data_IF_617716158366
#
_entry.id   IF_617716158366
#
_cell.length_a   1.000
_cell.length_b   1.000
_cell.length_c   1.000
_cell.angle_alpha   90.00
_cell.angle_beta   90.00
_cell.angle_gamma   90.00
#
_symmetry.space_group_name_H-M   'P 1'
#
loop_
_entity.id
_entity.type
_entity.pdbx_description
1 polymer ?
#
# COMPACT_ATOMS: atom_id res chain seq x y z
N UNK A 1 25.38 78.15 24.96
CA UNK A 1 25.79 77.46 24.21
C UNK A 1 25.13 75.94 24.22
N UNK A 2 23.86 75.75 24.49
CA UNK A 2 23.31 74.72 25.14
C UNK A 2 22.51 73.50 23.80
N UNK A 3 23.55 72.15 24.14
CA UNK A 3 23.01 71.29 23.43
C UNK A 3 22.05 70.61 23.52
N UNK A 4 21.11 70.23 23.15
CA UNK A 4 19.84 69.14 22.81
C UNK A 4 20.07 67.79 22.74
N UNK A 5 19.31 66.70 23.69
CA UNK A 5 19.86 65.58 23.69
C UNK A 5 18.22 65.09 23.57
N UNK A 6 17.92 64.74 22.48
CA UNK A 6 16.55 64.06 22.22
C UNK A 6 16.65 62.48 22.35
N UNK A 7 15.73 61.72 23.14
CA UNK A 7 15.79 60.32 23.38
C UNK A 7 14.69 59.91 22.66
N UNK A 8 14.91 59.15 21.64
CA UNK A 8 13.80 58.67 20.41
C UNK A 8 13.81 57.27 21.32
N UNK A 9 12.75 56.75 22.36
CA UNK A 9 12.21 55.14 22.30
C UNK A 9 11.61 54.86 21.18
N UNK A 10 12.72 53.66 20.90
CA UNK A 10 11.68 53.33 19.90
C UNK A 10 11.10 52.07 20.67
N UNK A 11 10.04 52.00 20.30
CA UNK A 11 8.72 51.31 21.09
C UNK A 11 8.97 49.49 20.08
N UNK A 12 9.57 48.72 19.51
CA UNK A 12 9.70 47.56 18.81
C UNK A 12 8.39 46.72 19.32
N UNK A 13 7.40 47.06 18.25
CA UNK A 13 5.98 46.12 18.67
C UNK A 13 6.39 44.89 18.24
N UNK A 14 6.87 43.82 18.90
CA UNK A 14 6.72 42.29 18.74
C UNK A 14 5.19 41.57 17.99
N UNK A 15 4.88 41.61 17.11
CA UNK A 15 3.84 40.87 16.40
C UNK A 15 4.20 39.72 16.48
N UNK A 16 3.06 39.16 17.37
CA UNK A 16 3.57 37.71 18.14
C UNK A 16 2.31 37.15 16.54
N UNK A 17 2.53 36.48 16.07
CA UNK A 17 2.24 35.77 14.32
C UNK A 17 1.56 34.63 14.88
N UNK A 18 0.59 34.36 15.47
CA UNK A 18 -0.49 33.14 15.63
C UNK A 18 -0.66 32.23 14.46
N UNK A 19 0.57 31.32 14.62
CA UNK A 19 -0.42 30.20 13.47
C UNK A 19 -1.04 29.35 14.30
N UNK A 20 -2.24 29.45 13.63
CA UNK A 20 -3.40 28.55 14.68
C UNK A 20 -3.43 27.55 13.12
N UNK A 21 -3.27 26.22 13.54
CA UNK A 21 -3.23 24.78 12.92
C UNK A 21 -4.62 24.71 12.29
N UNK A 22 -4.54 24.90 10.64
CA UNK A 22 -5.66 24.07 10.40
C UNK A 22 -6.13 22.77 10.44
N UNK A 23 -7.08 22.38 11.22
CA UNK A 23 -7.48 20.98 11.33
C UNK A 23 -8.45 20.82 9.86
N UNK A 24 -8.11 19.99 9.48
CA UNK A 24 -9.01 19.60 8.01
C UNK A 24 -10.15 19.18 8.60
N UNK A 25 -11.59 19.99 7.84
CA UNK A 25 -12.79 20.22 8.08
C UNK A 25 -13.30 18.37 7.87
N UNK A 26 -14.02 18.03 9.32
CA UNK A 26 -14.38 16.54 8.92
C UNK A 26 -15.88 16.53 7.75
N UNK A 27 -15.72 15.56 7.20
CA UNK A 27 -16.42 15.85 5.87
C UNK A 27 -17.84 15.03 6.43
N UNK A 28 -18.80 15.30 6.14
CA UNK A 28 -20.47 15.01 6.49
C UNK A 28 -21.59 15.33 5.33
N UNK A 29 -22.00 13.83 5.46
CA UNK A 29 -23.01 13.66 4.59
C UNK A 29 -23.50 11.77 4.38
N UNK A 30 -24.44 11.99 3.11
CA UNK A 30 -24.59 10.30 2.61
C UNK A 30 -23.46 9.62 2.20
N UNK A 31 -23.37 9.01 1.99
CA UNK A 31 -22.04 8.30 1.29
C UNK A 31 -22.63 7.28 0.06
N UNK A 32 -21.47 7.35 -0.79
CA UNK A 32 -22.03 6.72 -1.78
C UNK A 32 -20.84 5.35 -2.15
N UNK A 33 -21.11 4.18 -1.82
CA UNK A 33 -20.21 3.63 -1.93
C UNK A 33 -19.60 3.05 -3.60
N UNK A 34 -18.22 3.04 -3.78
CA UNK A 34 -17.53 2.93 -4.82
C UNK A 34 -17.11 1.49 -5.03
N UNK A 35 -16.39 0.89 -4.00
CA UNK A 35 -16.24 -0.50 -3.64
C UNK A 35 -15.91 -0.78 -2.26
N UNK A 36 -15.36 -1.83 -1.67
CA UNK A 36 -14.89 -2.14 -0.19
C UNK A 36 -14.13 -1.82 0.41
N UNK A 37 -13.50 -0.78 0.11
CA UNK A 37 -12.63 0.21 1.12
C UNK A 37 -12.79 1.81 0.43
N UNK A 38 -13.90 2.44 -0.41
CA UNK A 38 -13.99 3.83 -1.31
C UNK A 38 -15.21 3.67 -1.12
N UNK A 39 -15.54 5.21 -0.69
CA UNK A 39 -17.00 6.14 -1.11
C UNK A 39 -16.64 7.29 -1.10
N UNK A 40 -18.03 8.08 -1.56
CA UNK A 40 -18.07 9.29 -1.84
C UNK A 40 -19.19 10.11 -1.24
N UNK A 41 -18.11 11.02 -0.23
CA UNK A 41 -18.97 11.23 0.78
C UNK A 41 -18.83 13.14 0.17
N UNK A 42 -20.03 14.13 0.49
CA UNK A 42 -19.63 15.47 0.44
C UNK A 42 -19.45 15.59 -0.91
N UNK A 43 -19.43 14.90 -2.27
CA UNK A 43 -18.74 14.70 -3.33
C UNK A 43 -17.61 14.75 -3.35
N UNK A 44 -16.79 14.41 -2.28
CA UNK A 44 -15.48 14.38 -1.85
C UNK A 44 -15.06 12.06 -1.87
N UNK A 45 -14.25 11.81 -2.83
CA UNK A 45 -13.30 10.39 -2.96
C UNK A 45 -13.03 10.28 -1.75
N UNK A 46 -12.63 9.60 -1.09
CA UNK A 46 -12.83 8.78 0.35
C UNK A 46 -12.31 7.41 -0.18
N UNK A 47 -11.15 7.05 0.69
CA UNK A 47 -10.27 6.14 0.68
C UNK A 47 -10.12 5.71 2.52
N UNK A 48 -11.02 4.41 2.49
CA UNK A 48 -11.02 4.23 4.17
C UNK A 48 -9.49 3.79 4.75
N UNK A 49 -8.91 4.96 5.55
CA UNK A 49 -7.73 4.41 6.58
C UNK A 49 -7.37 3.60 6.90
N UNK A 50 -6.13 2.64 7.06
CA UNK A 50 -5.66 1.62 7.45
C UNK A 50 -6.15 0.49 7.75
N UNK A 51 -7.29 0.04 6.21
CA UNK A 51 -7.88 -1.19 5.89
C UNK A 51 -7.46 -1.47 4.18
N UNK A 52 -7.76 -2.50 4.07
CA UNK A 52 -7.32 -2.58 2.39
C UNK A 52 -8.74 -4.13 2.37
N UNK A 53 -9.74 -3.52 1.43
CA UNK A 53 -10.38 -4.39 0.88
C UNK A 53 -10.34 -5.04 -0.26
N UNK A 54 -11.22 -6.58 -0.91
CA UNK A 54 -10.85 -6.87 -1.48
C UNK A 54 -11.24 -5.87 -2.97
N UNK A 55 -10.58 -6.06 -4.31
CA UNK A 55 -10.68 -5.24 -5.10
C UNK A 55 -12.05 -5.61 -6.26
N UNK A 56 -13.16 -4.98 -6.45
CA UNK A 56 -14.47 -4.98 -7.23
C UNK A 56 -14.36 -6.64 -7.87
N UNK A 57 -13.80 -6.91 -8.52
CA UNK A 57 -13.75 -7.53 -9.64
C UNK A 57 -13.02 -9.30 -8.57
N UNK A 58 -12.18 -9.11 -7.81
CA UNK A 58 -11.26 -10.40 -7.09
C UNK A 58 -12.67 -11.46 -6.13
N UNK A 59 -12.10 -12.26 -6.61
CA UNK A 59 -13.24 -14.18 -6.42
C UNK A 59 -12.27 -14.29 -5.21
N UNK A 60 -12.76 -15.19 -4.34
CA UNK A 60 -12.24 -15.67 -3.05
C UNK A 60 -12.52 -17.52 -2.96
N UNK A 61 -12.04 -17.95 -2.58
CA UNK A 61 -12.23 -19.36 -1.99
C UNK A 61 -13.51 -19.64 -1.15
N UNK A 62 -14.56 -20.03 -0.69
CA UNK A 62 -15.40 -20.36 0.23
C UNK A 62 -14.59 -21.78 0.64
N UNK A 63 -14.97 -22.38 1.95
CA UNK A 63 -14.55 -23.61 2.59
C UNK A 63 -15.37 -24.65 1.78
N UNK A 64 -15.84 -24.87 1.42
CA UNK A 64 -16.57 -26.10 0.52
C UNK A 64 -15.50 -26.08 -1.23
N UNK A 65 -14.83 -25.30 -1.46
CA UNK A 65 -14.04 -24.84 -3.02
C UNK A 65 -14.68 -24.09 -3.42
N UNK A 66 -15.46 -23.39 -2.97
CA UNK A 66 -16.42 -22.73 -4.32
C UNK A 66 -16.04 -21.34 -4.08
N UNK A 67 -15.36 -20.67 -5.79
CA UNK A 67 -15.01 -19.12 -5.82
C UNK A 67 -16.93 -18.62 -5.54
N UNK A 68 -16.44 -17.40 -5.04
CA UNK A 68 -17.37 -16.04 -4.94
C UNK A 68 -17.30 -15.30 -5.06
N UNK A 69 -17.64 -14.03 -5.15
CA UNK A 69 -17.04 -12.52 -5.63
C UNK A 69 -17.01 -11.82 -4.62
N UNK A 70 -15.97 -12.06 -3.94
CA UNK A 70 -15.53 -11.42 -2.53
C UNK A 70 -15.78 -9.93 -2.28
N UNK A 71 -14.91 -9.35 -3.38
CA UNK A 71 -14.68 -7.70 -3.72
C UNK A 71 -16.41 -6.99 -3.80
N UNK A 72 -17.15 -7.85 -4.49
CA UNK A 72 -18.57 -7.39 -4.83
C UNK A 72 -19.54 -7.37 -3.40
N UNK A 73 -19.34 -8.74 -3.07
CA UNK A 73 -19.74 -8.88 -0.92
C UNK A 73 -19.66 -7.98 -0.55
N UNK A 74 -18.00 -7.35 -0.81
CA UNK A 74 -17.69 -6.59 0.31
C UNK A 74 -18.45 -5.25 0.39
N UNK A 75 -18.36 -4.68 -0.92
CA UNK A 75 -18.55 -3.68 -1.39
C UNK A 75 -20.29 -3.44 -1.18
N UNK A 76 -20.76 -4.48 -1.11
CA UNK A 76 -22.17 -4.10 -1.16
C UNK A 76 -22.79 -4.72 0.52
N UNK A 77 -21.61 -5.21 1.25
CA UNK A 77 -21.68 -5.34 2.97
C UNK A 77 -21.40 -3.46 3.55
N UNK A 78 -20.59 -2.86 2.89
CA UNK A 78 -20.45 -1.43 2.78
C UNK A 78 -21.64 -0.68 2.70
N UNK A 79 -22.24 -0.95 1.92
CA UNK A 79 -23.29 -0.39 1.12
C UNK A 79 -24.78 -0.02 2.38
N UNK A 80 -25.34 -1.79 2.29
CA UNK A 80 -25.88 -1.68 3.19
C UNK A 80 -25.66 -1.30 4.81
N UNK A 81 -24.22 -1.35 5.16
CA UNK A 81 -24.10 -0.64 6.97
C UNK A 81 -24.40 0.78 6.58
N UNK A 82 -23.84 1.17 5.81
CA UNK A 82 -24.35 2.82 5.61
C UNK A 82 -25.52 2.94 5.06
N UNK A 83 -26.34 2.77 4.44
CA UNK A 83 -27.36 2.58 3.98
C UNK A 83 -28.49 3.67 4.83
N UNK A 84 -29.15 4.83 4.58
CA UNK A 84 -30.22 5.80 5.28
C UNK A 84 -28.83 6.37 6.36
N UNK A 85 -27.93 6.41 6.20
CA UNK A 85 -27.38 6.73 7.70
C UNK A 85 -26.17 8.12 6.79
N UNK A 86 -26.16 9.07 8.23
CA UNK A 86 -25.27 9.82 7.41
C UNK A 86 -23.65 9.30 7.91
N UNK A 87 -22.57 9.56 7.45
CA UNK A 87 -21.88 9.14 7.62
C UNK A 87 -20.75 10.57 7.74
N UNK A 88 -19.48 10.51 8.62
CA UNK A 88 -18.74 11.43 8.80
C UNK A 88 -17.44 11.14 8.55
N UNK A 89 -16.82 11.53 7.91
CA UNK A 89 -15.44 11.12 7.70
C UNK A 89 -14.13 12.07 8.15
N UNK A 90 -13.15 11.57 9.10
CA UNK A 90 -12.05 12.43 9.47
C UNK A 90 -10.90 12.03 8.68
N UNK A 91 -10.41 13.15 8.08
CA UNK A 91 -8.81 12.93 6.84
C UNK A 91 -8.02 13.21 7.91
N UNK A 92 -7.27 12.20 7.50
CA UNK A 92 -5.91 12.14 7.82
C UNK A 92 -4.71 11.88 6.96
N UNK A 93 -5.10 11.84 5.73
CA UNK A 93 -3.78 11.96 4.64
C UNK A 93 -4.59 12.35 2.91
N UNK A 94 -3.86 12.64 2.20
CA UNK A 94 -4.49 12.47 0.51
C UNK A 94 -3.36 11.33 -0.32
N UNK A 95 -3.85 10.49 -1.23
CA UNK A 95 -3.13 9.34 -1.33
C UNK A 95 -2.95 9.99 -2.89
N UNK A 96 -1.87 9.68 -3.75
CA UNK A 96 -1.62 9.86 -4.99
C UNK A 96 -2.11 9.78 -5.74
N UNK A 97 -3.80 9.65 -5.75
CA UNK A 97 -4.69 9.86 -6.85
C UNK A 97 -5.83 10.69 -6.24
N UNK A 98 -5.56 11.74 -5.56
CA UNK A 98 -6.02 12.97 -4.95
C UNK A 98 -7.54 12.48 -3.99
N UNK A 99 -7.44 11.11 -3.64
CA UNK A 99 -8.34 10.41 -2.62
C UNK A 99 -8.03 11.15 -1.11
N UNK A 100 -8.89 11.32 -0.52
CA UNK A 100 -8.65 11.97 0.79
C UNK A 100 -8.84 10.29 1.46
N UNK A 101 -7.65 9.90 2.47
CA UNK A 101 -7.52 9.00 3.15
C UNK A 101 -8.35 9.21 4.56
N UNK A 102 -9.30 8.93 5.27
CA UNK A 102 -9.91 8.85 6.22
C UNK A 102 -10.34 7.80 6.93
N UNK A 103 -10.72 7.90 8.50
CA UNK A 103 -11.40 7.29 8.91
C UNK A 103 -13.05 7.63 9.02
N UNK A 104 -13.67 6.66 8.59
CA UNK A 104 -15.03 7.15 8.63
C UNK A 104 -15.84 6.64 9.57
N UNK A 105 -17.37 7.56 10.17
CA UNK A 105 -18.01 6.84 11.34
C UNK A 105 -19.46 6.95 10.60
N UNK A 106 -20.51 5.87 11.65
CA UNK A 106 -21.96 5.76 11.34
C UNK A 106 -22.30 5.82 12.80
N UNK A 107 -22.91 6.67 13.16
CA UNK A 107 -23.82 6.84 14.43
C UNK A 107 -22.45 6.90 15.46
N UNK A 108 -21.43 7.06 15.43
CA UNK A 108 -20.24 6.63 16.45
C UNK A 108 -19.22 5.80 16.57
N UNK A 109 -20.15 5.01 15.36
CA UNK A 109 -19.10 3.72 15.32
C UNK A 109 -18.28 3.84 13.84
N UNK A 110 -17.02 3.56 14.11
CA UNK A 110 -16.42 2.91 12.97
C UNK A 110 -16.21 2.30 11.96
N UNK A 111 -16.62 2.73 10.68
CA UNK A 111 -16.75 2.21 9.48
C UNK A 111 -15.62 1.20 9.45
N UNK A 112 -14.31 2.00 9.55
CA UNK A 112 -13.31 0.70 9.15
C UNK A 112 -12.96 -0.22 9.75
N UNK A 113 -13.40 -0.23 11.46
CA UNK A 113 -13.24 -1.17 12.07
C UNK A 113 -14.18 -1.78 11.97
N UNK A 114 -15.53 -1.78 11.50
CA UNK A 114 -16.52 -2.62 11.32
C UNK A 114 -15.99 -3.65 10.02
N UNK A 115 -15.61 -2.76 9.01
CA UNK A 115 -15.30 -3.50 7.73
C UNK A 115 -14.26 -4.95 8.22
N UNK A 116 -13.19 -4.33 9.06
CA UNK A 116 -11.96 -5.40 9.48
C UNK A 116 -12.83 -6.53 10.38
N UNK A 117 -13.39 -6.15 11.29
CA UNK A 117 -14.16 -7.20 12.59
C UNK A 117 -15.39 -7.90 11.61
N UNK A 118 -15.61 -7.62 10.64
CA UNK A 118 -16.74 -8.50 9.79
C UNK A 118 -16.28 -9.24 8.55
N UNK A 119 -14.86 -8.77 9.04
CA UNK A 119 -14.15 -9.96 7.96
C UNK A 119 -14.24 -9.79 6.30
N UNK A 120 -15.23 -8.28 6.00
CA UNK A 120 -15.10 -7.72 4.95
C UNK A 120 -13.35 -7.37 4.15
N UNK A 121 -12.87 -6.54 5.06
CA UNK A 121 -11.24 -6.01 4.88
C UNK A 121 -10.48 -6.47 5.87
N UNK A 122 -9.02 -6.55 5.26
CA UNK A 122 -7.86 -6.86 6.13
C UNK A 122 -7.36 -5.77 6.63
N UNK A 123 -6.62 -6.10 7.95
CA UNK A 123 -5.89 -5.05 8.58
C UNK A 123 -4.75 -4.30 7.35
N UNK A 124 -4.62 -2.76 6.94
CA UNK A 124 -3.43 -2.43 5.99
C UNK A 124 -2.32 -2.17 7.32
N UNK A 125 -1.65 -3.29 7.62
CA UNK A 125 -0.64 -3.15 8.83
C UNK A 125 0.80 -2.17 8.34
N UNK A 126 0.84 -2.22 7.23
CA UNK A 126 2.20 -1.19 6.37
C UNK A 126 1.80 0.80 6.73
N UNK A 127 0.49 0.61 6.99
CA UNK A 127 -0.09 2.21 7.37
C UNK A 127 -0.47 2.13 8.84
N UNK A 128 -1.21 1.20 8.97
CA UNK A 128 -2.04 1.50 10.65
C UNK A 128 -1.43 0.24 11.13
N UNK A 129 -1.73 0.37 12.49
CA UNK A 129 -2.23 -0.93 13.61
C UNK A 129 -3.31 -1.21 14.29
N UNK A 130 -4.37 0.25 14.17
CA UNK A 130 -5.73 0.36 14.48
C UNK A 130 -6.39 -0.60 14.63
N UNK A 131 -6.64 -1.42 13.41
CA UNK A 131 -7.71 -2.31 13.33
C UNK A 131 -7.00 -4.01 13.29
N UNK A 132 -5.88 -3.96 13.88
CA UNK A 132 -5.01 -5.97 13.87
C UNK A 132 -5.98 -6.12 14.95
N UNK A 133 -6.49 -5.95 16.09
CA UNK A 133 -7.41 -6.49 16.70
C UNK A 133 -8.56 -7.01 16.38
N UNK A 134 -8.92 -5.98 15.49
CA UNK A 134 -10.15 -6.19 14.82
C UNK A 134 -10.55 -7.47 13.66
N UNK A 135 -9.43 -7.61 13.13
CA UNK A 135 -8.51 -8.77 12.14
C UNK A 135 -8.35 -10.25 12.81
N UNK A 136 -7.81 -10.01 13.91
CA UNK A 136 -7.82 -11.24 15.17
C UNK A 136 -9.55 -11.65 15.37
N UNK A 137 -10.34 -11.07 15.67
CA UNK A 137 -11.88 -11.57 15.57
C UNK A 137 -12.45 -12.00 14.68
N UNK A 138 -12.03 -11.28 13.47
CA UNK A 138 -13.18 -12.15 12.30
C UNK A 138 -12.08 -13.40 11.93
N UNK A 139 -10.51 -13.81 12.09
CA UNK A 139 -10.29 -14.59 11.81
C UNK A 139 -10.56 -15.72 13.07
N UNK A 140 -11.13 -15.49 13.96
CA UNK A 140 -11.19 -16.41 15.24
C UNK A 140 -12.84 -16.87 14.84
N UNK A 141 -13.62 -15.78 14.52
CA UNK A 141 -15.01 -16.37 13.84
C UNK A 141 -15.01 -16.93 12.70
N UNK A 142 -14.05 -16.86 11.75
CA UNK A 142 -14.10 -17.49 10.67
C UNK A 142 -14.98 -16.30 9.76
N UNK A 143 -15.17 -15.37 10.15
CA UNK A 143 -16.43 -14.25 9.15
C UNK A 143 -15.68 -14.08 7.77
N UNK A 144 -16.26 -14.37 6.70
CA UNK A 144 -16.43 -13.69 5.20
C UNK A 144 -15.12 -13.98 4.86
N UNK A 145 -14.37 -13.75 4.48
CA UNK A 145 -12.79 -13.50 3.95
C UNK A 145 -12.34 -14.74 4.62
N UNK A 146 -12.24 -14.37 6.39
CA UNK A 146 -11.58 -15.59 6.90
C UNK A 146 -12.67 -16.99 6.89
N UNK A 147 -13.78 -17.25 6.68
CA UNK A 147 -14.64 -18.03 6.04
C UNK A 147 -13.10 -19.56 5.54
N UNK A 148 -12.76 -18.93 3.98
CA UNK A 148 -11.91 -20.01 2.88
C UNK A 148 -10.30 -19.40 3.06
N UNK A 149 -10.45 -19.53 1.95
CA UNK A 149 -8.98 -19.32 1.46
C UNK A 149 -9.19 -17.97 0.40
N UNK A 150 -8.00 -17.14 1.11
CA UNK A 150 -8.19 -15.81 -0.48
C UNK A 150 -6.60 -15.27 -0.51
N UNK A 151 -6.56 -14.80 -1.42
CA UNK A 151 -5.44 -13.84 -1.72
C UNK A 151 -5.71 -12.60 -1.05
N UNK A 152 -4.90 -11.83 -0.26
CA UNK A 152 -4.65 -10.79 0.45
C UNK A 152 -4.86 -9.39 -0.76
N UNK A 153 -6.09 -7.99 -0.71
CA UNK A 153 -5.93 -7.33 -2.03
C UNK A 153 -4.59 -7.19 -2.29
N UNK A 154 -4.01 -6.74 -1.81
CA UNK A 154 -2.57 -6.37 -2.00
C UNK A 154 -2.01 -7.23 -3.15
N UNK A 155 -1.80 -8.82 -2.56
CA UNK A 155 -0.92 -9.77 -3.42
C UNK A 155 -2.20 -9.73 -4.66
N UNK A 156 -3.33 -9.57 -4.79
CA UNK A 156 -4.38 -9.98 -5.79
C UNK A 156 -4.17 -8.85 -6.41
N UNK A 157 -3.59 -6.94 -6.19
CA UNK A 157 -3.42 -6.09 -7.20
C UNK A 157 -1.55 -6.72 -7.82
N UNK A 158 -0.94 -7.01 -7.02
CA UNK A 158 0.72 -7.65 -7.69
C UNK A 158 0.31 -8.39 -8.69
N UNK A 159 -0.29 -9.72 -8.75
CA UNK A 159 -1.07 -10.40 -9.73
C UNK A 159 -1.45 -9.75 -10.74
N UNK A 160 -2.57 -9.08 -10.66
CA UNK A 160 -2.70 -8.43 -11.65
C UNK A 160 -2.04 -7.74 -12.94
N UNK A 161 -0.91 -6.85 -11.42
CA UNK A 161 0.23 -5.52 -12.49
C UNK A 161 1.20 -7.30 -13.53
N UNK A 162 1.43 -7.92 -12.53
CA UNK A 162 2.11 -8.84 -13.47
C UNK A 162 1.33 -9.69 -14.80
N UNK A 163 0.31 -10.07 -14.39
CA UNK A 163 -0.95 -10.71 -15.90
C UNK A 163 -1.29 -9.21 -16.76
N UNK A 164 -1.20 -8.26 -16.59
CA UNK A 164 -1.51 -6.93 -17.50
C UNK A 164 -0.32 -6.07 -17.98
N UNK A 165 0.74 -6.65 -17.61
CA UNK A 165 2.12 -6.23 -18.18
C UNK A 165 2.47 -6.80 -19.37
N UNK A 166 1.80 -6.37 -20.58
CA UNK A 166 2.38 -7.01 -21.83
C UNK A 166 3.55 -7.84 -21.91
N UNK A 167 3.05 -9.01 -22.40
CA UNK A 167 4.53 -9.55 -22.49
C UNK A 167 4.81 -8.64 -24.00
N UNK A 168 6.02 -8.47 -23.90
CA UNK A 168 6.38 -7.52 -25.48
C UNK A 168 6.23 -8.68 -26.38
N UNK A 169 4.97 -8.70 -26.87
CA UNK A 169 5.36 -9.04 -28.22
C UNK A 169 6.26 -9.40 -29.59
N UNK A 170 7.04 -10.97 -28.84
CA UNK A 170 8.16 -11.32 -29.81
C UNK A 170 9.41 -11.91 -28.68
N UNK A 171 9.18 -13.22 -28.34
CA UNK A 171 9.75 -14.38 -28.91
C UNK A 171 9.64 -15.24 -28.16
N UNK A 172 9.17 -16.54 -28.55
CA UNK A 172 9.23 -17.79 -27.83
C UNK A 172 11.21 -17.91 -28.13
N UNK A 173 11.72 -18.08 -26.63
CA UNK A 173 12.73 -18.07 -26.09
C UNK A 173 13.21 -15.93 -26.58
N UNK A 174 14.55 -15.75 -26.06
CA UNK A 174 15.30 -14.67 -25.96
C UNK A 174 16.58 -14.84 -25.81
N UNK A 175 17.50 -14.91 -26.09
CA UNK A 175 18.52 -14.07 -26.86
C UNK A 175 18.18 -12.58 -26.81
N UNK A 176 18.88 -12.36 -25.56
CA UNK A 176 19.33 -10.98 -24.96
C UNK A 176 18.66 -10.14 -24.70
N UNK A 177 17.32 -10.12 -23.74
CA UNK A 177 16.68 -10.17 -22.58
C UNK A 177 18.09 -9.20 -21.43
N UNK A 178 18.65 -8.25 -21.83
CA UNK A 178 19.54 -7.70 -20.94
C UNK A 178 19.76 -8.53 -18.90
N UNK A 179 20.16 -9.35 -19.02
CA UNK A 179 20.52 -10.27 -18.26
C UNK A 179 21.51 -9.18 -16.89
N UNK A 180 20.70 -8.85 -16.32
CA UNK A 180 20.86 -8.42 -15.20
C UNK A 180 21.34 -8.53 -13.88
N UNK A 181 21.15 -9.86 -13.45
CA UNK A 181 22.19 -10.20 -12.50
C UNK A 181 23.00 -10.52 -12.80
N UNK A 182 24.68 -9.90 -12.13
CA UNK A 182 25.40 -9.97 -11.69
C UNK A 182 26.76 -11.17 -11.40
N UNK A 183 27.08 -11.85 -11.64
CA UNK A 183 27.61 -13.57 -11.52
C UNK A 183 29.30 -13.25 -11.43
N UNK A 184 30.37 -12.77 -10.72
CA UNK A 184 31.47 -12.57 -10.15
C UNK A 184 31.99 -14.00 -9.38
N UNK A 185 32.90 -14.30 -9.68
CA UNK A 185 33.75 -15.36 -8.63
C UNK A 185 34.85 -14.57 -8.03
N UNK A 186 35.15 -15.15 -7.07
CA UNK A 186 35.77 -14.25 -6.04
C UNK A 186 37.19 -15.03 -6.13
N UNK A 187 38.37 -14.48 -5.87
CA UNK A 187 39.36 -14.66 -5.58
C UNK A 187 39.73 -16.37 -5.15
N UNK A 188 38.65 -16.80 -3.91
CA UNK A 188 38.62 -17.97 -3.55
C UNK A 188 37.98 -18.97 -4.14
N UNK A 189 37.64 -18.41 -5.82
CA UNK A 189 36.60 -19.66 -6.35
C UNK A 189 35.25 -19.60 -6.14
N UNK A 190 34.96 -18.53 -5.01
CA UNK A 190 33.37 -18.90 -4.66
C UNK A 190 32.33 -17.92 -5.71
N UNK A 191 31.55 -18.20 -6.35
CA UNK A 191 30.79 -17.92 -7.45
C UNK A 191 29.42 -17.28 -6.73
N UNK A 192 29.10 -16.38 -6.89
CA UNK A 192 28.75 -15.39 -5.90
C UNK A 192 27.46 -13.90 -7.21
N UNK A 193 26.48 -13.92 -6.78
CA UNK A 193 25.35 -13.57 -7.73
C UNK A 193 24.79 -12.21 -7.00
N UNK A 194 24.62 -10.85 -7.71
CA UNK A 194 24.20 -9.58 -7.08
C UNK A 194 23.42 -9.44 -8.01
N UNK A 195 21.89 -9.35 -6.81
CA UNK A 195 20.68 -8.33 -7.46
C UNK A 195 20.87 -6.89 -7.84
N UNK A 196 20.32 -6.43 -8.80
CA UNK A 196 20.04 -5.04 -8.77
C UNK A 196 19.65 -4.34 -7.61
N UNK A 197 19.84 -3.09 -6.87
CA UNK A 197 19.44 -2.54 -5.82
C UNK A 197 20.67 -2.88 -4.80
N UNK A 198 21.29 -4.32 -4.46
CA UNK A 198 22.39 -4.45 -3.57
C UNK A 198 23.65 -3.84 -3.48
N UNK A 199 24.44 -3.29 -2.34
CA UNK A 199 25.16 -2.31 -1.74
C UNK A 199 26.05 -2.43 -3.19
N UNK A 200 26.72 -3.63 -3.53
CA UNK A 200 27.46 -3.93 -4.07
C UNK A 200 27.34 -3.84 -5.42
N UNK A 201 25.68 -4.14 -6.21
CA UNK A 201 25.94 -4.24 -7.37
C UNK A 201 26.39 -3.40 -8.58
N UNK A 202 26.45 -2.30 -8.18
CA UNK A 202 26.97 -0.78 -9.02
C UNK A 202 28.55 -1.23 -8.96
N UNK A 203 29.32 -1.92 -8.08
CA UNK A 203 30.41 -2.18 -7.71
C UNK A 203 31.24 -3.19 -8.86
N UNK A 204 29.84 -4.10 -8.78
CA UNK A 204 30.73 -5.85 -9.37
C UNK A 204 30.68 -5.76 -10.87
N UNK A 205 31.59 -5.56 -11.59
CA UNK A 205 32.26 -5.60 -12.73
C UNK A 205 32.11 -7.28 -13.20
N UNK A 206 31.71 -7.20 -14.56
CA UNK A 206 31.80 -8.79 -15.15
C UNK A 206 32.57 -8.85 -15.86
N UNK A 207 33.84 -10.03 -15.37
CA UNK A 207 34.73 -10.05 -16.67
C UNK A 207 34.69 -11.97 -17.08
N UNK A 208 33.96 -12.09 -18.18
CA UNK A 208 33.81 -13.06 -18.92
C UNK A 208 35.29 -14.48 -18.49
N UNK A 209 36.32 -13.93 -19.25
CA UNK A 209 37.22 -14.54 -19.23
C UNK A 209 37.86 -14.88 -17.83
N UNK A 210 37.14 -14.62 -16.72
CA UNK A 210 37.08 -15.41 -15.08
C UNK A 210 36.14 -16.58 -15.04
N UNK A 211 35.30 -16.70 -15.91
CA UNK A 211 34.05 -17.73 -15.63
C UNK A 211 33.17 -16.95 -15.31
N UNK A 212 32.94 -15.23 -15.06
CA UNK A 212 31.75 -14.49 -14.90
C UNK A 212 31.00 -14.25 -15.95
N UNK A 213 29.81 -14.27 -15.10
CA UNK A 213 28.74 -13.91 -16.29
C UNK A 213 27.67 -13.35 -15.57
N UNK A 214 26.51 -12.81 -16.58
CA UNK A 214 25.59 -11.62 -16.20
C UNK A 214 24.26 -13.40 -16.38
N UNK A 215 23.77 -13.51 -15.34
CA UNK A 215 22.44 -14.36 -15.28
C UNK A 215 21.10 -13.50 -15.31
N UNK A 216 19.61 -14.24 -16.21
CA UNK A 216 18.74 -13.45 -16.81
C UNK A 216 17.39 -13.40 -15.48
N UNK A 217 17.85 -15.03 -15.09
CA UNK A 217 16.79 -15.02 -13.71
C UNK A 217 17.47 -15.18 -12.28
N UNK A 218 17.15 -15.85 -11.60
CA UNK A 218 17.51 -15.95 -9.95
C UNK A 218 17.57 -17.61 -10.01
N UNK A 219 17.00 -18.01 -10.49
CA UNK A 219 16.88 -19.44 -10.90
C UNK A 219 17.85 -19.71 -11.35
N UNK A 220 18.34 -19.15 -12.65
CA UNK A 220 19.37 -19.90 -13.77
C UNK A 220 20.71 -19.60 -12.95
N UNK A 221 20.76 -18.83 -11.82
CA UNK A 221 22.21 -18.32 -10.83
C UNK A 221 22.37 -19.63 -10.28
N UNK A 222 21.34 -19.92 -9.52
CA UNK A 222 21.13 -21.13 -8.08
C UNK A 222 21.19 -22.86 -9.41
N UNK A 223 20.50 -22.68 -10.40
CA UNK A 223 20.74 -23.82 -11.45
C UNK A 223 22.23 -23.84 -11.91
N UNK A 224 23.12 -23.11 -11.64
CA UNK A 224 24.23 -22.64 -12.42
C UNK A 224 25.62 -22.95 -11.14
N UNK A 225 24.87 -23.21 -10.11
CA UNK A 225 25.50 -23.27 -8.71
C UNK A 225 26.09 -21.81 -8.32
N UNK A 226 25.91 -20.86 -8.48
CA UNK A 226 25.80 -19.58 -7.74
C UNK A 226 25.29 -19.29 -6.46
N UNK A 227 25.56 -18.92 -5.01
CA UNK A 227 24.87 -18.17 -4.88
C UNK A 227 24.77 -17.06 -4.32
N UNK A 228 23.72 -16.80 -3.69
CA UNK A 228 23.30 -15.16 -3.49
C UNK A 228 24.43 -14.55 -2.62
N UNK A 229 24.61 -13.07 -2.99
CA UNK A 229 25.88 -12.32 -2.49
C UNK A 229 24.87 -11.80 -1.02
N UNK A 230 26.05 -12.03 0.17
CA UNK A 230 24.91 -11.83 1.71
C UNK A 230 25.59 -10.25 1.76
N UNK A 231 24.18 -9.57 1.68
CA UNK A 231 24.02 -7.61 1.66
C UNK A 231 24.25 -7.25 0.33
#
# INVERSE_FOLDING_TARGET
MLLLMWFRAWLCVIGVLTVSPALAADLIGRATVTDGDTLTVAQQRIRLWGIDAPESAQQCTARNGQAWPCGRRAAAALDAYVQDKTVRCQPKDTDRYGRIVAECFVQGQSINAWMVRSGWAVAYRQYATAFVADEAIARQQASQLWSGSFQTPSEYRRAKRSASAKPAAGTSAPSNARCTIKGNVSAKGAKIFHLPGQRDYAKTRIAPAHGERMFCSVREALDAGWRPAQR
#
